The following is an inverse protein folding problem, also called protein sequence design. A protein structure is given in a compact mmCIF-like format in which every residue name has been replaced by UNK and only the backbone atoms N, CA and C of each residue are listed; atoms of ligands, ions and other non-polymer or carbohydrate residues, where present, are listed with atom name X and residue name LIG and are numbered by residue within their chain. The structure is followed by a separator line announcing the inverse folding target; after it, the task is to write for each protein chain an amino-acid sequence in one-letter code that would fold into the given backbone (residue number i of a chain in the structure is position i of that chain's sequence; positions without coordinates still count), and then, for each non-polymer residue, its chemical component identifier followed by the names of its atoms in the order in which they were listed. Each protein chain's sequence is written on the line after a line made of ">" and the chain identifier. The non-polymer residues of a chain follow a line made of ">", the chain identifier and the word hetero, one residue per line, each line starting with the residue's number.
data_IF_512312597574
#
_entry.id   IF_512312597574
#
_cell.length_a   1.000
_cell.length_b   1.000
_cell.length_c   1.000
_cell.angle_alpha   90.00
_cell.angle_beta   90.00
_cell.angle_gamma   90.00
#
_symmetry.space_group_name_H-M   'P 1'
#
loop_
_entity.id
_entity.type
_entity.pdbx_description
1 polymer ?
#
# COMPACT_ATOMS: atom_id res chain seq x y z
N UNK A 1 -12.02 22.21 -12.83
CA UNK A 1 -12.87 21.84 -12.19
C UNK A 1 -13.41 20.87 -12.24
N UNK A 2 -13.83 20.46 -11.07
CA UNK A 2 -14.51 18.61 -10.34
C UNK A 2 -15.79 18.75 -9.84
N UNK A 3 -17.09 18.12 -10.13
CA UNK A 3 -18.15 18.52 -9.72
C UNK A 3 -18.40 16.61 -9.25
N UNK A 4 -18.99 16.48 -8.15
CA UNK A 4 -19.85 15.02 -8.25
C UNK A 4 -21.43 15.82 -7.67
N UNK A 5 -22.42 15.09 -8.22
CA UNK A 5 -23.44 14.97 -7.63
C UNK A 5 -24.57 14.10 -7.71
N UNK A 6 -25.13 13.36 -6.71
CA UNK A 6 -26.45 12.33 -6.98
C UNK A 6 -27.06 12.50 -7.99
N UNK A 7 -27.62 13.87 -8.40
CA UNK A 7 -29.27 13.98 -9.14
C UNK A 7 -28.58 15.12 -10.02
N UNK A 8 -29.66 15.54 -10.76
CA UNK A 8 -29.73 16.46 -11.40
C UNK A 8 -29.81 17.89 -10.97
N UNK A 9 -30.68 17.92 -9.92
CA UNK A 9 -30.76 19.37 -9.68
C UNK A 9 -29.47 19.77 -8.34
N UNK A 10 -28.55 18.49 -8.04
CA UNK A 10 -27.48 18.77 -7.30
C UNK A 10 -26.08 19.38 -8.32
N UNK A 11 -26.72 18.62 -9.62
CA UNK A 11 -25.32 18.74 -10.74
C UNK A 11 -25.30 20.25 -11.26
N UNK A 12 -27.05 20.87 -11.49
CA UNK A 12 -27.17 21.73 -12.15
C UNK A 12 -26.65 23.02 -11.00
N UNK A 13 -27.11 23.02 -10.00
CA UNK A 13 -27.22 24.15 -9.02
C UNK A 13 -25.07 24.05 -8.74
N UNK A 14 -24.27 22.81 -8.74
CA UNK A 14 -22.62 23.34 -8.31
C UNK A 14 -22.27 24.14 -10.00
N UNK A 15 -22.55 23.72 -11.02
CA UNK A 15 -22.67 24.11 -12.37
C UNK A 15 -22.64 26.04 -12.16
N UNK A 16 -24.42 26.46 -12.00
CA UNK A 16 -24.28 27.83 -11.52
C UNK A 16 -23.58 28.24 -10.75
N UNK A 17 -23.52 27.76 -9.80
CA UNK A 17 -22.08 28.36 -9.09
C UNK A 17 -20.90 28.16 -9.56
N UNK A 18 -20.14 27.33 -10.39
CA UNK A 18 -18.83 27.38 -11.05
C UNK A 18 -19.00 28.33 -12.23
N UNK A 19 -20.23 28.60 -12.78
CA UNK A 19 -20.49 29.90 -13.67
C UNK A 19 -20.42 31.24 -13.17
N UNK A 20 -20.86 31.13 -11.75
CA UNK A 20 -20.78 32.88 -11.43
C UNK A 20 -19.32 33.00 -10.30
N UNK A 21 -18.51 32.10 -10.77
CA UNK A 21 -16.92 31.70 -9.30
C UNK A 21 -17.67 31.68 -7.77
N UNK A 22 -18.56 31.41 -7.74
CA UNK A 22 -18.90 30.86 -6.11
C UNK A 22 -18.50 29.08 -5.77
N UNK A 23 -18.57 29.09 -4.58
CA UNK A 23 -18.23 28.30 -3.99
C UNK A 23 -19.98 26.99 -4.04
N UNK A 24 -19.65 25.62 -4.31
CA UNK A 24 -21.28 24.85 -4.12
C UNK A 24 -20.77 23.38 -3.22
N UNK A 25 -21.54 22.89 -2.56
CA UNK A 25 -21.65 21.94 -2.38
C UNK A 25 -21.23 20.64 -3.31
N UNK A 26 -19.82 19.94 -3.06
CA UNK A 26 -19.15 18.77 -4.69
C UNK A 26 -18.59 19.57 -5.27
N UNK A 27 -18.62 20.94 -5.40
CA UNK A 27 -17.78 21.34 -5.96
C UNK A 27 -16.22 21.70 -6.05
N UNK A 28 -15.37 21.56 -6.45
CA UNK A 28 -14.18 21.80 -6.54
C UNK A 28 -13.20 22.40 -7.69
N UNK A 29 -12.71 23.91 -7.41
CA UNK A 29 -11.76 24.37 -8.35
C UNK A 29 -10.38 24.44 -8.02
N UNK A 30 -9.74 23.93 -9.01
CA UNK A 30 -8.23 24.44 -8.82
C UNK A 30 -7.50 24.66 -9.84
N UNK A 31 -6.29 25.87 -10.37
CA UNK A 31 -5.28 26.11 -11.39
C UNK A 31 -4.20 25.31 -10.94
N UNK A 32 -3.52 24.21 -11.66
CA UNK A 32 -2.45 23.61 -11.62
C UNK A 32 -1.40 24.17 -12.87
N UNK A 33 -0.06 24.57 -12.31
CA UNK A 33 0.89 24.93 -12.80
C UNK A 33 1.61 23.86 -13.42
N UNK A 34 1.66 23.06 -14.53
CA UNK A 34 2.23 22.28 -15.06
C UNK A 34 1.57 20.89 -14.53
N UNK A 35 2.20 19.89 -14.87
CA UNK A 35 2.13 18.51 -14.86
C UNK A 35 2.63 17.73 -13.62
N UNK A 36 2.26 17.98 -12.25
CA UNK A 36 3.08 17.17 -11.29
C UNK A 36 3.76 15.56 -11.70
N UNK A 37 4.43 15.06 -10.85
CA UNK A 37 4.85 13.44 -11.46
C UNK A 37 3.74 12.64 -10.50
N UNK A 38 3.57 11.65 -10.91
CA UNK A 38 2.57 10.79 -10.29
C UNK A 38 3.76 9.57 -9.36
N UNK A 39 3.29 9.33 -8.46
CA UNK A 39 3.69 7.98 -7.89
C UNK A 39 2.22 7.29 -7.14
N UNK A 40 2.33 6.05 -7.42
CA UNK A 40 1.61 5.35 -6.95
C UNK A 40 1.91 4.33 -5.89
N UNK A 41 1.62 3.85 -5.21
CA UNK A 41 1.87 3.38 -3.78
C UNK A 41 1.00 2.12 -3.40
N UNK A 42 1.71 0.93 -2.81
CA UNK A 42 0.79 -0.25 -2.70
C UNK A 42 0.82 -0.19 -1.07
N UNK A 43 -0.17 -0.60 -0.48
CA UNK A 43 -0.23 -0.98 0.47
C UNK A 43 0.37 -2.04 1.37
N UNK A 44 0.99 -2.34 2.58
CA UNK A 44 1.57 -3.07 3.95
C UNK A 44 0.46 -3.77 4.04
N UNK A 45 0.89 -4.97 4.56
CA UNK A 45 -0.28 -5.81 5.90
C UNK A 45 -1.05 -5.19 6.61
N UNK A 46 -2.25 -5.25 7.21
CA UNK A 46 -2.52 -4.58 8.63
C UNK A 46 -3.59 -3.61 8.32
N UNK A 47 -3.76 -3.51 6.83
CA UNK A 47 -4.92 -2.65 6.13
C UNK A 47 -5.91 -3.45 5.71
N UNK A 48 -5.96 -4.85 5.39
CA UNK A 48 -6.75 -5.70 4.97
C UNK A 48 -8.40 -5.45 5.68
N UNK A 49 -9.26 -5.53 5.07
CA UNK A 49 -10.92 -5.49 5.66
C UNK A 49 -11.72 -6.67 4.82
N UNK A 50 -12.60 -7.55 5.55
CA UNK A 50 -13.48 -8.12 5.20
C UNK A 50 -14.50 -7.31 4.44
N UNK A 51 -14.80 -8.38 2.87
CA UNK A 51 -15.56 -7.32 1.99
C UNK A 51 -14.90 -6.24 1.23
N UNK A 52 -13.88 -6.14 1.66
CA UNK A 52 -12.86 -5.23 0.29
C UNK A 52 -12.93 -5.33 -1.03
N UNK A 53 -13.31 -4.29 -1.96
CA UNK A 53 -13.44 -4.18 -3.25
C UNK A 53 -14.78 -5.00 -4.01
N UNK A 54 -15.50 -5.79 -2.64
CA UNK A 54 -16.72 -5.79 -3.31
C UNK A 54 -17.54 -5.25 -4.17
N UNK A 55 -17.14 -4.24 -3.86
CA UNK A 55 -18.48 -2.68 -4.22
C UNK A 55 -17.63 -2.71 -5.90
N UNK A 56 -16.55 -2.21 -5.82
CA UNK A 56 -15.74 -2.20 -7.30
C UNK A 56 -15.59 -3.74 -8.02
N UNK A 57 -16.19 -4.97 -7.54
CA UNK A 57 -16.44 -5.89 -8.09
C UNK A 57 -17.85 -6.20 -9.17
N UNK A 58 -18.31 -5.41 -8.35
CA UNK A 58 -19.96 -5.50 -8.73
C UNK A 58 -19.97 -4.22 -9.50
N UNK A 59 -19.41 -3.44 -9.21
CA UNK A 59 -19.65 -1.64 -10.68
C UNK A 59 -18.40 -1.35 -11.82
N UNK A 60 -17.41 -2.15 -11.66
CA UNK A 60 -16.25 -2.35 -12.85
C UNK A 60 -16.01 -3.57 -13.36
N UNK A 61 -16.35 -4.22 -14.33
CA UNK A 61 -16.20 -5.23 -15.13
C UNK A 61 -13.99 -5.38 -15.37
N UNK A 62 -13.34 -4.64 -15.42
CA UNK A 62 -12.40 -3.98 -15.16
C UNK A 62 -11.19 -4.64 -14.21
N UNK A 63 -12.34 -4.32 -13.07
CA UNK A 63 -11.60 -4.44 -11.69
C UNK A 63 -12.02 -6.28 -11.53
N UNK A 64 -13.10 -6.54 -12.01
CA UNK A 64 -13.67 -7.94 -11.56
C UNK A 64 -12.83 -9.10 -12.47
N UNK A 65 -12.44 -9.06 -13.72
CA UNK A 65 -11.79 -9.56 -14.17
C UNK A 65 -10.05 -9.57 -13.78
N UNK A 66 -9.66 -8.40 -13.73
CA UNK A 66 -8.32 -8.49 -12.93
C UNK A 66 -8.61 -9.16 -11.68
N UNK A 67 -9.74 -8.86 -10.70
CA UNK A 67 -9.46 -9.87 -9.58
C UNK A 67 -9.76 -11.20 -9.68
N UNK A 68 -10.34 -11.59 -10.78
CA UNK A 68 -10.74 -13.39 -11.09
C UNK A 68 -9.21 -13.59 -11.43
N UNK A 69 -8.84 -13.36 -11.94
CA UNK A 69 -7.20 -13.62 -13.07
C UNK A 69 -6.32 -13.82 -11.50
N UNK A 70 -5.85 -12.38 -10.65
CA UNK A 70 -5.41 -13.11 -9.62
C UNK A 70 -5.38 -14.25 -8.70
N UNK A 71 -6.74 -14.55 -8.46
CA UNK A 71 -7.32 -15.01 -7.61
C UNK A 71 -7.29 -16.51 -8.31
N UNK A 72 -7.45 -16.97 -9.67
CA UNK A 72 -7.28 -17.53 -10.36
C UNK A 72 -5.88 -18.22 -9.90
N UNK A 73 -4.84 -17.47 -10.28
CA UNK A 73 -3.58 -18.43 -9.69
C UNK A 73 -3.38 -18.23 -8.08
N UNK A 74 -3.91 -17.35 -7.16
CA UNK A 74 -3.25 -17.88 -5.89
C UNK A 74 -4.18 -18.91 -5.48
N UNK A 75 -5.50 -19.46 -5.98
CA UNK A 75 -6.08 -20.72 -5.90
C UNK A 75 -5.11 -21.74 -5.67
N UNK A 76 -4.69 -21.77 -6.38
CA UNK A 76 -3.76 -22.58 -6.81
C UNK A 76 -2.31 -23.03 -6.07
N UNK A 77 -2.22 -21.98 -5.56
CA UNK A 77 -1.03 -21.71 -4.80
C UNK A 77 -1.38 -21.94 -2.68
N UNK A 78 -2.49 -22.14 -2.69
CA UNK A 78 -3.11 -21.92 -1.18
C UNK A 78 -4.01 -23.06 -0.99
N UNK A 79 -4.18 -23.23 0.40
CA UNK A 79 -4.38 -24.23 1.08
C UNK A 79 -6.24 -24.15 0.60
N UNK A 80 -6.66 -22.96 0.76
CA UNK A 80 -8.38 -22.44 0.24
C UNK A 80 -8.42 -21.37 -0.44
N UNK A 81 -9.42 -21.47 -1.51
CA UNK A 81 -9.74 -20.76 -2.40
C UNK A 81 -9.70 -18.96 -1.57
N UNK A 82 -9.27 -17.74 -2.25
CA UNK A 82 -9.23 -16.54 -1.43
C UNK A 82 -10.44 -15.49 -1.53
N UNK A 83 -11.24 -16.31 -2.57
CA UNK A 83 -12.43 -15.60 -2.99
C UNK A 83 -14.05 -15.37 -1.67
N UNK A 84 -13.81 -16.48 -0.72
CA UNK A 84 -14.68 -16.42 -0.04
C UNK A 84 -14.01 -16.04 1.07
N UNK A 85 -12.98 -15.49 1.86
CA UNK A 85 -12.35 -14.76 2.33
C UNK A 85 -12.03 -12.97 2.10
N UNK A 86 -12.28 -12.98 1.14
CA UNK A 86 -12.09 -11.40 0.68
C UNK A 86 -13.58 -11.20 0.77
N UNK A 87 -14.82 -11.78 0.76
CA UNK A 87 -16.01 -11.44 0.51
C UNK A 87 -16.95 -11.76 1.56
N UNK A 88 -16.19 -12.52 2.40
CA UNK A 88 -16.70 -12.56 3.54
C UNK A 88 -17.52 -11.36 4.54
N UNK A 89 -18.63 -11.90 5.31
CA UNK A 89 -18.92 -10.54 5.83
C UNK A 89 -18.34 -10.47 7.43
N UNK A 90 -18.27 -9.39 7.81
CA UNK A 90 -17.16 -8.76 8.96
C UNK A 90 -17.82 -9.86 10.51
N UNK A 91 -16.74 -10.47 11.20
CA UNK A 91 -17.58 -11.30 12.45
C UNK A 91 -17.90 -12.65 11.85
N UNK A 92 -17.93 -13.00 10.81
CA UNK A 92 -17.54 -14.70 10.73
C UNK A 92 -16.21 -14.94 10.63
N UNK A 93 -16.13 -16.79 10.79
CA UNK A 93 -15.07 -17.08 11.36
C UNK A 93 -14.13 -17.24 9.87
N UNK A 94 -14.73 -16.93 8.15
CA UNK A 94 -14.30 -16.82 7.10
C UNK A 94 -13.39 -15.39 7.27
N UNK A 95 -13.94 -14.24 7.66
CA UNK A 95 -13.57 -12.88 7.62
C UNK A 95 -12.37 -13.23 9.03
N UNK A 96 -12.32 -14.16 9.65
CA UNK A 96 -11.40 -14.19 11.02
C UNK A 96 -9.84 -14.39 9.86
N UNK A 97 -10.14 -15.22 9.56
CA UNK A 97 -8.77 -15.97 8.50
C UNK A 97 -8.25 -14.87 7.53
N UNK A 98 -9.09 -13.59 7.09
CA UNK A 98 -8.09 -12.68 6.53
C UNK A 98 -7.14 -12.21 7.04
N UNK A 99 -7.10 -12.23 8.59
CA UNK A 99 -6.12 -11.61 8.94
C UNK A 99 -4.93 -12.29 9.28
N UNK A 100 -4.81 -13.82 8.80
CA UNK A 100 -4.16 -15.06 8.74
C UNK A 100 -3.17 -14.32 7.79
N UNK A 101 -1.72 -14.36 7.89
CA UNK A 101 -0.57 -13.36 7.29
C UNK A 101 -0.43 -14.50 5.79
N UNK A 102 -0.66 -15.85 6.23
CA UNK A 102 -0.58 -16.50 4.52
C UNK A 102 -2.26 -15.95 3.84
N UNK A 103 -2.90 -15.54 4.17
CA UNK A 103 -4.11 -15.04 3.49
C UNK A 103 -4.21 -13.48 3.22
N UNK A 104 -3.79 -12.86 4.47
CA UNK A 104 -3.26 -11.31 4.05
C UNK A 104 -2.78 -10.83 2.73
N UNK A 105 -1.36 -11.32 2.84
CA UNK A 105 -1.14 -11.17 1.62
C UNK A 105 -1.16 -10.87 0.29
N UNK A 106 -1.45 -12.40 0.33
CA UNK A 106 -2.03 -12.78 -1.31
C UNK A 106 -3.49 -11.71 -1.28
N UNK A 107 -4.46 -11.53 -0.33
CA UNK A 107 -5.50 -10.62 -0.64
C UNK A 107 -5.20 -9.16 -0.94
N UNK A 108 -4.33 -8.56 0.06
CA UNK A 108 -3.64 -7.34 -0.27
C UNK A 108 -3.26 -7.62 -1.66
N UNK A 109 -2.08 -8.02 -2.35
CA UNK A 109 -1.63 -8.32 -3.65
C UNK A 109 -2.64 -8.27 -4.91
N UNK A 110 -3.98 -9.10 -4.46
CA UNK A 110 -5.03 -9.24 -5.71
C UNK A 110 -6.14 -8.16 -5.68
N UNK A 111 -6.14 -7.35 -4.66
CA UNK A 111 -7.08 -6.60 -4.73
C UNK A 111 -6.08 -5.23 -4.73
N UNK A 112 -5.05 -5.21 -4.52
CA UNK A 112 -4.20 -3.48 -5.12
C UNK A 112 -3.87 -4.27 -6.86
N UNK A 113 -3.44 -5.22 -7.15
CA UNK A 113 -3.18 -5.65 -8.47
C UNK A 113 -4.78 -4.78 -9.24
N UNK A 114 -5.92 -5.45 -8.84
CA UNK A 114 -7.11 -5.08 -9.12
C UNK A 114 -7.18 -3.63 -9.52
N UNK A 115 -6.90 -3.07 -8.74
CA UNK A 115 -6.93 -1.41 -8.06
C UNK A 115 -6.16 -0.74 -9.64
N UNK A 116 -5.12 -1.59 -9.47
CA UNK A 116 -4.24 -0.81 -10.36
C UNK A 116 -4.34 -0.82 -11.89
N UNK A 117 -4.82 -2.48 -12.50
CA UNK A 117 -5.84 -2.55 -14.08
C UNK A 117 -6.92 -1.46 -13.86
N UNK A 118 -7.18 -1.55 -12.87
CA UNK A 118 -8.88 -0.57 -12.94
C UNK A 118 -8.28 1.00 -13.09
N UNK A 119 -7.42 1.42 -12.45
CA UNK A 119 -7.05 2.61 -12.51
C UNK A 119 -6.05 3.04 -13.92
N UNK A 120 -5.44 2.34 -14.81
CA UNK A 120 -4.89 1.91 -15.24
C UNK A 120 -5.84 2.09 -16.97
N UNK A 121 -6.74 1.44 -16.75
CA UNK A 121 -7.92 1.49 -17.88
C UNK A 121 -8.55 2.76 -18.42
N UNK A 122 -8.22 3.57 -16.78
CA UNK A 122 -8.71 4.95 -17.62
C UNK A 122 -7.32 5.78 -18.29
N UNK A 123 -6.38 5.20 -18.39
CA UNK A 123 -4.97 6.31 -18.81
C UNK A 123 -4.13 6.01 -18.12
N UNK A 124 -4.37 5.98 -16.37
CA UNK A 124 -3.14 6.06 -15.59
C UNK A 124 -1.55 5.79 -15.93
N UNK A 125 -0.55 6.84 -15.96
CA UNK A 125 0.56 6.22 -16.41
C UNK A 125 1.69 7.03 -15.03
N UNK A 126 1.65 6.27 -13.97
CA UNK A 126 2.40 6.47 -13.07
C UNK A 126 3.88 7.20 -13.56
N UNK A 127 4.65 8.08 -12.67
CA UNK A 127 6.02 8.11 -12.75
C UNK A 127 6.92 7.15 -12.66
N UNK A 128 6.39 6.78 -11.10
CA UNK A 128 7.20 6.12 -10.36
C UNK A 128 6.06 5.03 -9.72
N UNK A 129 6.29 4.12 -8.92
CA UNK A 129 5.99 3.50 -8.04
C UNK A 129 6.44 2.59 -6.70
N UNK A 130 5.93 2.80 -5.90
CA UNK A 130 6.57 2.01 -4.37
C UNK A 130 5.50 1.53 -3.70
N UNK A 131 5.99 0.13 -2.81
CA UNK A 131 4.83 0.22 -2.05
C UNK A 131 5.43 0.20 -0.49
N UNK A 132 4.40 -0.54 0.41
CA UNK A 132 5.24 -0.82 2.11
C UNK A 132 5.12 -2.32 2.25
N UNK A 133 6.21 -2.53 2.18
CA UNK A 133 6.84 -4.00 2.44
C UNK A 133 6.03 -5.20 1.52
N UNK A 134 4.93 -5.98 1.69
CA UNK A 134 4.28 -6.90 0.83
C UNK A 134 3.84 -5.90 -0.91
N UNK A 135 3.35 -4.57 0.06
CA UNK A 135 2.99 -3.77 -1.50
C UNK A 135 4.26 -3.32 -2.43
N UNK A 136 5.57 -3.81 -2.26
CA UNK A 136 6.26 -3.29 -3.09
C UNK A 136 6.46 -4.25 -4.07
N UNK A 137 6.17 -5.93 -3.49
CA UNK A 137 5.52 -7.04 -4.50
C UNK A 137 4.81 -6.62 -5.50
N UNK A 138 3.73 -6.34 -5.35
CA UNK A 138 2.72 -5.64 -5.96
C UNK A 138 3.01 -4.11 -7.15
N UNK A 139 4.18 -3.43 -6.63
CA UNK A 139 4.78 -2.62 -7.12
C UNK A 139 5.82 -3.02 -8.18
N UNK A 140 6.21 -4.46 -7.92
CA UNK A 140 7.38 -4.69 -8.65
C UNK A 140 6.67 -5.54 -9.92
N UNK A 141 5.31 -6.64 -9.86
CA UNK A 141 4.57 -7.18 -10.37
C UNK A 141 4.05 -5.83 -11.43
N UNK A 142 3.35 -4.68 -11.00
CA UNK A 142 3.05 -3.85 -11.55
C UNK A 142 4.17 -2.92 -12.78
N UNK A 143 5.48 -2.63 -12.33
CA UNK A 143 6.86 -2.45 -12.78
C UNK A 143 6.97 -3.09 -13.99
N UNK A 144 6.34 -4.95 -14.20
CA UNK A 144 6.81 -5.61 -14.80
C UNK A 144 7.68 -6.51 -14.83
N UNK A 145 8.58 -6.24 -13.16
CA UNK A 145 9.61 -7.27 -13.21
C UNK A 145 9.34 -9.03 -12.64
N UNK A 146 7.94 -9.12 -12.08
CA UNK A 146 7.54 -10.26 -12.04
C UNK A 146 6.11 -10.50 -13.15
N UNK A 147 6.45 -11.64 -13.81
CA UNK A 147 5.05 -12.07 -14.44
C UNK A 147 4.09 -12.10 -13.28
N UNK A 148 2.66 -12.08 -13.61
CA UNK A 148 1.47 -12.62 -12.68
C UNK A 148 1.66 -13.46 -11.85
N UNK A 149 1.93 -14.74 -12.81
CA UNK A 149 1.82 -16.36 -11.83
C UNK A 149 3.26 -16.19 -10.34
N UNK A 150 4.62 -15.43 -11.33
CA UNK A 150 5.89 -15.09 -10.34
C UNK A 150 5.33 -14.49 -9.31
N UNK A 151 4.60 -13.59 -9.26
CA UNK A 151 4.31 -12.51 -8.21
C UNK A 151 3.28 -13.19 -7.17
N UNK A 152 2.38 -14.30 -7.74
CA UNK A 152 1.76 -15.30 -6.99
C UNK A 152 2.04 -15.83 -6.15
N UNK A 153 3.38 -16.54 -6.60
CA UNK A 153 4.08 -17.66 -6.47
C UNK A 153 5.18 -16.84 -5.01
N UNK A 154 5.53 -15.79 -5.51
CA UNK A 154 6.11 -14.85 -4.33
C UNK A 154 5.75 -14.58 -3.23
N UNK A 155 4.56 -13.99 -3.21
CA UNK A 155 3.48 -13.24 -2.29
C UNK A 155 3.11 -14.29 -1.43
N UNK A 156 2.43 -15.63 -2.48
CA UNK A 156 2.21 -16.95 -1.80
C UNK A 156 2.92 -17.71 -0.71
N UNK A 157 4.36 -17.36 -1.01
CA UNK A 157 5.03 -18.46 -0.40
C UNK A 157 6.04 -17.73 0.69
N UNK A 158 5.48 -16.12 0.68
CA UNK A 158 5.96 -15.04 1.43
C UNK A 158 5.18 -14.94 3.04
N UNK A 159 4.01 -15.27 2.48
CA UNK A 159 2.81 -15.10 3.63
C UNK A 159 2.78 -16.55 4.25
N UNK A 160 2.83 -17.86 3.46
CA UNK A 160 3.37 -18.87 3.93
C UNK A 160 4.14 -19.29 4.82
N UNK A 161 5.46 -19.01 5.03
CA UNK A 161 6.90 -19.09 5.31
C UNK A 161 6.23 -18.04 6.39
N UNK A 162 6.36 -16.40 6.21
CA UNK A 162 6.08 -15.62 7.54
C UNK A 162 5.06 -16.63 7.74
N UNK A 163 3.86 -17.03 7.93
CA UNK A 163 2.96 -17.68 8.87
C UNK A 163 3.13 -18.92 9.25
N UNK A 164 4.47 -19.88 9.19
CA UNK A 164 5.01 -20.84 10.08
C UNK A 164 5.92 -20.74 11.04
N UNK A 165 6.48 -19.17 10.70
CA UNK A 165 7.17 -18.67 11.98
C UNK A 165 6.67 -19.14 12.99
N UNK A 166 7.66 -19.51 14.28
CA UNK A 166 7.19 -19.85 15.60
C UNK A 166 6.30 -18.22 16.32
N UNK A 167 5.42 -18.42 17.25
CA UNK A 167 4.96 -17.39 17.79
C UNK A 167 5.67 -16.74 18.69
N UNK A 168 5.39 -15.75 19.57
CA UNK A 168 6.29 -14.69 20.11
C UNK A 168 6.80 -13.37 19.77
N UNK A 169 6.41 -13.22 18.73
CA UNK A 169 6.91 -11.95 17.89
C UNK A 169 5.77 -10.91 18.43
N UNK A 170 6.35 -9.62 18.28
CA UNK A 170 5.71 -8.36 18.57
C UNK A 170 6.25 -7.14 17.59
N UNK A 171 5.47 -6.14 17.68
CA UNK A 171 5.40 -5.02 16.85
C UNK A 171 4.67 -4.05 17.12
N UNK A 172 5.30 -2.91 17.62
CA UNK A 172 5.42 -1.58 17.85
C UNK A 172 5.36 -0.32 17.16
N UNK A 173 4.64 0.29 16.79
CA UNK A 173 4.71 1.83 16.30
C UNK A 173 5.16 2.94 17.31
N UNK A 174 6.04 3.82 17.13
CA UNK A 174 6.53 4.51 18.28
C UNK A 174 6.47 5.60 17.67
N UNK A 175 6.01 6.78 18.63
CA UNK A 175 6.43 8.18 18.61
C UNK A 175 7.55 8.81 19.03
N UNK A 176 8.22 8.27 17.80
CA UNK A 176 9.96 8.50 18.27
C UNK A 176 10.37 8.93 16.74
N UNK A 177 12.00 9.58 16.40
CA UNK A 177 12.95 9.46 14.92
C UNK A 177 13.56 8.26 15.43
N UNK A 178 13.80 7.83 14.24
CA UNK A 178 14.95 6.95 13.96
C UNK A 178 16.36 7.11 15.04
N UNK A 179 17.15 7.66 15.07
CA UNK A 179 17.80 8.23 15.95
C UNK A 179 18.06 8.28 17.53
N UNK A 180 16.91 8.53 18.04
CA UNK A 180 16.41 7.92 19.20
C UNK A 180 15.83 6.60 19.79
N UNK A 181 15.38 5.97 18.85
CA UNK A 181 15.15 4.44 18.74
C UNK A 181 16.83 3.75 18.52
N UNK A 182 17.39 3.99 17.33
CA UNK A 182 18.31 3.00 17.37
C UNK A 182 18.73 2.43 18.43
N UNK A 183 19.90 3.72 19.29
CA UNK A 183 20.81 3.19 20.30
C UNK A 183 19.79 1.68 21.39
N UNK A 184 18.73 1.97 21.62
CA UNK A 184 17.66 0.71 22.07
C UNK A 184 17.76 -0.16 21.61
N UNK A 185 17.53 -0.05 20.01
CA UNK A 185 17.32 -1.47 19.49
C UNK A 185 19.01 -1.92 19.47
N UNK A 186 20.20 -1.67 19.13
CA UNK A 186 21.42 -2.01 19.42
C UNK A 186 21.55 -2.72 20.28
N UNK A 187 20.95 -2.48 21.48
CA UNK A 187 21.58 -3.01 22.93
C UNK A 187 20.33 -4.88 22.76
N UNK A 188 19.70 -5.09 21.74
CA UNK A 188 19.13 -6.35 21.51
C UNK A 188 18.89 -6.27 20.16
N UNK A 189 20.12 -6.26 19.02
CA UNK A 189 20.27 -6.54 17.96
C UNK A 189 19.89 -7.75 17.43
N UNK A 190 20.34 -8.80 18.31
CA UNK A 190 19.95 -10.13 18.12
C UNK A 190 18.29 -10.76 18.22
N UNK A 191 17.48 -9.94 19.00
CA UNK A 191 16.21 -10.43 19.52
C UNK A 191 15.16 -9.00 18.71
N UNK A 192 15.41 -7.84 18.70
CA UNK A 192 14.47 -6.73 18.42
C UNK A 192 15.67 -5.90 16.92
N UNK A 193 14.48 -5.37 16.26
CA UNK A 193 15.40 -4.44 15.31
C UNK A 193 13.89 -3.21 14.80
N UNK A 194 14.45 -2.18 14.23
CA UNK A 194 13.48 -1.63 13.72
C UNK A 194 12.91 -1.99 12.81
N UNK A 195 11.99 -1.57 12.20
CA UNK A 195 11.14 -2.58 11.12
C UNK A 195 10.17 -2.22 10.12
N UNK A 196 10.36 -0.32 10.64
CA UNK A 196 9.65 0.44 9.57
C UNK A 196 10.12 2.12 10.05
N UNK A 197 10.79 2.83 8.66
CA UNK A 197 10.88 3.98 9.14
C UNK A 197 9.20 4.85 8.66
N UNK A 198 8.49 5.04 8.68
CA UNK A 198 7.30 5.36 7.96
C UNK A 198 7.25 7.31 8.37
N UNK A 199 7.86 8.10 9.10
CA UNK A 199 7.79 9.08 8.71
C UNK A 199 8.85 9.73 9.62
N UNK A 200 9.15 11.20 9.89
CA UNK A 200 10.38 11.53 10.95
C UNK A 200 10.22 11.42 12.51
N UNK A 201 8.77 11.45 13.05
CA UNK A 201 8.68 11.03 14.38
C UNK A 201 7.66 9.39 14.11
N UNK A 202 7.87 9.03 13.27
CA UNK A 202 6.68 7.51 13.16
C UNK A 202 7.52 6.15 12.89
N UNK A 203 8.05 5.34 13.69
CA UNK A 203 8.92 4.20 13.92
C UNK A 203 8.25 3.29 14.42
N UNK A 204 8.30 1.94 13.46
CA UNK A 204 8.23 0.70 13.77
C UNK A 204 9.16 -0.43 14.28
N UNK A 205 9.36 -1.02 15.74
CA UNK A 205 10.18 -1.53 16.08
C UNK A 205 9.42 -3.02 16.46
N UNK A 206 10.19 -3.74 15.83
CA UNK A 206 9.57 -5.41 15.98
C UNK A 206 11.01 -6.41 16.66
N UNK A 207 10.13 -7.47 16.93
CA UNK A 207 11.42 -8.38 17.49
C UNK A 207 10.64 -9.42 18.41
N UNK A 208 11.48 -9.71 19.71
CA UNK A 208 11.10 -10.94 20.82
C UNK A 208 9.75 -9.70 21.61
N UNK A 209 8.56 -10.15 21.67
CA UNK A 209 7.97 -9.52 22.44
C UNK A 209 8.24 -8.82 23.67
N UNK A 210 9.20 -9.14 24.77
CA UNK A 210 9.71 -9.10 25.78
C UNK A 210 10.28 -7.31 25.14
N UNK A 211 11.49 -7.73 24.19
CA UNK A 211 12.06 -7.01 24.07
C UNK A 211 11.62 -5.64 23.32
N UNK A 212 10.90 -5.72 22.58
CA UNK A 212 10.08 -4.86 22.36
C UNK A 212 9.37 -4.22 23.24
N UNK A 213 8.61 -5.09 23.66
CA UNK A 213 7.94 -4.03 24.99
C UNK A 213 8.75 -3.09 26.26
N UNK A 214 9.89 -3.66 26.40
CA UNK A 214 11.03 -2.57 27.17
C UNK A 214 11.20 -1.49 26.04
N UNK A 215 11.54 -1.28 25.01
CA UNK A 215 11.25 -0.27 24.14
C UNK A 215 10.28 0.68 23.73
N UNK A 216 9.21 0.31 23.81
CA UNK A 216 7.96 0.40 23.83
C UNK A 216 7.74 1.29 25.66
N UNK A 217 8.06 0.91 26.54
CA UNK A 217 7.68 1.55 28.00
C UNK A 217 8.89 2.39 28.21
N UNK A 218 10.01 2.10 27.35
CA UNK A 218 11.17 3.59 27.45
C UNK A 218 10.83 4.96 26.77
N UNK A 219 9.49 4.47 25.96
CA UNK A 219 8.77 5.95 24.95
C UNK A 219 8.03 6.30 25.75
N UNK A 220 7.22 5.41 26.55
CA UNK A 220 5.97 5.65 27.08
C UNK A 220 6.28 5.83 28.27
N UNK A 221 7.25 6.09 28.88
CA UNK A 221 7.91 7.27 30.34
C UNK A 221 8.26 8.16 30.17
N UNK A 222 9.12 8.79 28.70
CA UNK A 222 8.51 10.12 28.42
C UNK A 222 7.79 10.42 27.96
N UNK A 223 6.16 9.65 27.92
CA UNK A 223 5.01 10.59 27.29
C UNK A 223 4.42 10.59 25.96
N UNK A 224 5.50 9.54 25.44
CA UNK A 224 5.27 9.70 23.96
C UNK A 224 4.44 8.74 23.64
N UNK A 225 3.13 8.52 22.43
CA UNK A 225 2.56 7.83 21.93
C UNK A 225 3.17 6.25 21.37
N UNK A 226 3.04 5.26 21.91
CA UNK A 226 3.14 4.20 21.60
C UNK A 226 1.89 3.44 21.28
N UNK A 227 1.57 2.06 20.30
CA UNK A 227 0.73 1.48 19.64
C UNK A 227 1.11 0.08 19.03
N UNK A 228 0.60 -1.25 19.97
CA UNK A 228 0.99 -2.40 19.39
C UNK A 228 0.23 -2.53 18.07
N UNK A 229 0.54 -3.31 17.24
CA UNK A 229 0.54 -3.71 15.53
C UNK A 229 -0.53 -4.95 15.66
N UNK A 230 -1.82 -5.38 15.20
CA UNK A 230 -2.74 -6.08 15.12
C UNK A 230 -1.59 -7.11 14.35
N UNK A 231 -0.73 -7.65 14.46
CA UNK A 231 -0.64 -8.76 12.95
C UNK A 231 0.26 -9.76 14.27
N UNK A 232 0.25 -10.91 13.40
CA UNK A 232 0.57 -11.98 13.93
C UNK A 232 2.12 -12.73 14.50
N UNK A 233 3.05 -11.50 13.36
CA UNK A 233 4.42 -12.31 13.95
C UNK A 233 5.03 -10.49 13.70
N UNK A 234 6.98 -10.52 14.28
CA UNK A 234 7.46 -9.77 13.79
C UNK A 234 7.94 -9.21 12.52
N UNK A 235 7.27 -8.76 11.75
CA UNK A 235 8.38 -8.73 10.02
C UNK A 235 8.75 -7.72 10.18
N UNK A 236 10.16 -8.02 9.48
CA UNK A 236 11.34 -7.09 9.16
C UNK A 236 12.75 -7.12 10.55
N UNK A 237 12.61 -8.24 11.40
CA UNK A 237 12.98 -8.47 12.29
C UNK A 237 14.08 -9.76 12.28
N UNK A 238 14.96 -10.31 13.19
CA UNK A 238 15.64 -10.97 13.38
C UNK A 238 15.37 -12.56 12.98
N UNK A 239 13.41 -12.21 13.99
CA UNK A 239 12.90 -13.38 14.01
C UNK A 239 12.58 -14.00 12.34
N UNK A 240 12.49 -13.18 11.49
CA UNK A 240 12.50 -13.43 10.19
C UNK A 240 13.54 -14.76 9.86
N UNK A 241 14.59 -15.07 10.07
CA UNK A 241 15.84 -15.62 9.91
C UNK A 241 15.59 -16.96 9.65
N UNK A 242 14.76 -17.55 10.37
CA UNK A 242 14.69 -19.31 10.00
C UNK A 242 13.49 -19.23 8.96
N UNK A 243 12.82 -18.09 8.20
CA UNK A 243 12.58 -18.79 7.04
C UNK A 243 13.38 -17.98 5.69
N UNK A 244 13.94 -17.32 5.58
CA UNK A 244 15.01 -16.99 4.88
C UNK A 244 15.64 -17.67 3.75
N UNK A 245 16.13 -19.02 4.19
CA UNK A 245 16.63 -19.55 3.40
C UNK A 245 15.84 -20.38 2.19
N UNK A 246 14.74 -20.79 2.76
CA UNK A 246 13.30 -21.24 1.50
C UNK A 246 13.17 -20.15 0.76
N UNK A 247 12.67 -19.03 1.36
CA UNK A 247 12.01 -18.01 0.95
C UNK A 247 13.20 -17.80 -0.30
N UNK A 248 14.05 -17.71 -0.15
CA UNK A 248 15.63 -17.38 -0.80
C UNK A 248 15.00 -18.27 -2.68
N UNK A 249 15.30 -19.69 -2.21
CA UNK A 249 15.41 -20.61 -2.97
C UNK A 249 14.06 -20.44 -3.84
N UNK A 250 12.70 -20.00 -3.02
CA UNK A 250 11.32 -19.86 -4.11
C UNK A 250 12.00 -18.61 -5.02
N UNK A 251 12.74 -17.76 -4.34
CA UNK A 251 12.89 -15.94 -5.35
C UNK A 251 13.60 -16.52 -6.50
N UNK A 252 14.90 -17.60 -6.15
CA UNK A 252 15.82 -17.85 -7.09
C UNK A 252 15.02 -18.63 -8.33
N UNK A 253 14.39 -19.21 -7.80
CA UNK A 253 13.54 -20.01 -8.99
C UNK A 253 12.44 -19.24 -9.74
N UNK A 254 12.15 -18.14 -9.83
CA UNK A 254 11.63 -17.27 -10.84
C UNK A 254 12.32 -16.12 -11.89
N UNK A 255 11.27 -15.71 -12.84
CA UNK A 255 12.39 -15.40 -13.83
C UNK A 255 12.36 -13.89 -13.92
N UNK A 256 12.39 -13.06 -12.87
CA UNK A 256 12.10 -11.15 -12.64
C UNK A 256 13.27 -10.61 -14.04
N UNK A 257 11.99 -9.70 -14.31
CA UNK A 257 12.20 -8.51 -15.79
C UNK A 257 12.84 -7.49 -15.46
N UNK A 258 14.01 -6.81 -16.13
CA UNK A 258 13.86 -5.49 -15.97
C UNK A 258 12.78 -4.26 -16.21
N UNK A 259 12.26 -3.49 -14.76
CA UNK A 259 11.17 -2.82 -14.71
C UNK A 259 11.10 -1.97 -16.15
N UNK A 260 10.07 -1.73 -16.45
CA UNK A 260 9.40 -0.56 -17.63
C UNK A 260 9.15 0.72 -16.74
N UNK A 261 8.61 0.05 -15.52
CA UNK A 261 8.59 1.45 -14.33
C UNK A 261 9.61 1.71 -13.32
N UNK A 262 9.88 3.38 -13.37
CA UNK A 262 10.67 3.27 -12.11
C UNK A 262 9.55 2.69 -10.50
N UNK A 263 11.09 2.07 -10.07
CA UNK A 263 10.28 1.34 -8.39
C UNK A 263 11.19 2.10 -7.52
N UNK A 264 10.60 2.77 -6.52
CA UNK A 264 11.58 2.90 -5.55
C UNK A 264 11.41 2.21 -3.96
N UNK A 265 12.86 1.90 -3.77
CA UNK A 265 13.03 0.73 -2.86
C UNK A 265 12.25 0.64 -1.34
N UNK A 266 11.83 -0.08 -0.60
CA UNK A 266 11.41 -0.06 0.42
C UNK A 266 13.20 -0.42 1.48
N UNK A 267 13.99 -1.23 0.80
CA UNK A 267 15.21 -1.48 1.50
C UNK A 267 15.93 -0.25 1.75
N UNK A 268 16.06 0.97 0.31
CA UNK A 268 17.21 1.64 0.06
C UNK A 268 16.52 3.18 0.75
N UNK A 269 15.21 3.41 0.46
CA UNK A 269 14.54 4.46 0.26
C UNK A 269 14.48 5.54 -1.26
N UNK A 270 15.50 4.91 -2.23
CA UNK A 270 15.66 5.31 -3.25
C UNK A 270 15.67 4.58 -4.41
N UNK A 271 15.45 4.93 -5.87
CA UNK A 271 15.25 4.23 -6.87
C UNK A 271 16.07 3.09 -7.07
N UNK A 272 15.26 1.69 -7.09
CA UNK A 272 15.87 0.88 -7.23
C UNK A 272 16.44 0.50 -8.53
N UNK A 273 17.71 -0.14 -8.43
CA UNK A 273 18.64 -1.18 -9.65
C UNK A 273 17.85 -1.85 -10.20
N UNK A 274 17.92 -2.25 -11.71
CA UNK A 274 17.52 -3.41 -12.00
C UNK A 274 18.26 -4.91 -11.72
N UNK A 275 19.63 -4.99 -11.10
CA UNK A 275 20.15 -5.94 -10.32
C UNK A 275 19.80 -6.12 -9.00
N UNK A 276 19.07 -5.53 -8.00
CA UNK A 276 18.50 -5.26 -7.00
C UNK A 276 17.15 -5.88 -7.05
N UNK A 277 16.41 -5.57 -7.91
CA UNK A 277 15.02 -6.20 -8.10
C UNK A 277 14.63 -7.41 -9.07
N UNK A 278 16.09 -8.12 -9.71
CA UNK A 278 16.22 -9.13 -10.32
C UNK A 278 16.69 -9.84 -9.32
N UNK A 279 17.21 -9.72 -7.92
CA UNK A 279 18.31 -10.39 -7.26
C UNK A 279 17.45 -11.36 -6.48
N UNK A 280 17.58 -12.10 -6.05
CA UNK A 280 17.27 -13.11 -4.64
C UNK A 280 17.50 -12.73 -3.21
N UNK A 281 18.73 -11.99 -3.19
CA UNK A 281 19.29 -11.63 -1.95
C UNK A 281 18.44 -10.45 -1.91
N UNK A 282 18.20 -9.26 -2.83
CA UNK A 282 17.42 -8.33 -2.44
C UNK A 282 16.07 -8.42 -1.74
N UNK A 283 14.94 -9.83 -2.15
CA UNK A 283 13.88 -10.15 -1.85
C UNK A 283 14.00 -10.61 -0.29
N UNK A 284 15.23 -11.45 -0.32
CA UNK A 284 14.99 -12.06 1.19
C UNK A 284 15.76 -10.72 2.23
N UNK A 285 16.34 -9.50 1.73
CA UNK A 285 17.20 -8.91 2.54
C UNK A 285 15.45 -7.63 2.94
N UNK A 286 14.52 -7.71 1.91
CA UNK A 286 13.73 -6.95 1.67
C UNK A 286 12.70 -7.59 2.73
N UNK A 287 12.74 -8.85 2.88
CA UNK A 287 12.21 -9.26 4.11
C UNK A 287 12.19 -9.05 5.56
N UNK A 288 13.53 -9.36 5.67
CA UNK A 288 14.48 -8.76 6.65
C UNK A 288 14.86 -7.23 7.30
N UNK A 289 14.43 -6.39 6.54
CA UNK A 289 15.49 -5.07 6.96
C UNK A 289 14.33 -4.33 6.99
N UNK A 290 14.79 -2.97 7.81
CA UNK A 290 13.33 -1.99 7.91
C UNK A 290 13.17 -1.17 6.69
N UNK A 291 11.67 -0.94 6.43
CA UNK A 291 11.10 -0.59 5.49
C UNK A 291 10.97 1.18 5.53
N UNK A 292 12.44 1.53 4.56
CA UNK A 292 12.47 2.81 4.28
C UNK A 292 11.45 3.94 3.80
N UNK A 293 9.73 3.65 3.86
CA UNK A 293 8.99 4.31 3.67
C UNK A 293 9.43 5.86 3.27
N UNK A 294 9.41 6.78 4.88
CA UNK A 294 9.67 8.02 4.96
C UNK A 294 10.79 8.69 3.84
N UNK A 295 12.36 7.41 3.75
CA UNK A 295 13.24 8.34 2.86
C UNK A 295 12.20 8.15 1.39
N UNK A 296 11.87 6.84 0.98
CA UNK A 296 11.12 6.97 -0.27
C UNK A 296 10.25 8.19 -0.50
N UNK A 297 9.49 8.38 0.67
CA UNK A 297 8.37 9.30 0.14
C UNK A 297 9.41 11.16 0.02
N UNK A 298 10.41 10.95 0.75
CA UNK A 298 11.13 12.42 0.40
C UNK A 298 12.18 12.35 -0.37
N UNK A 299 12.30 10.95 -1.25
CA UNK A 299 13.48 10.81 -2.48
C UNK A 299 12.42 11.49 -3.57
N UNK A 300 10.78 10.84 -3.60
CA UNK A 300 10.02 11.01 -4.22
C UNK A 300 10.02 12.33 -4.57
N UNK A 301 9.54 13.54 -3.51
CA UNK A 301 8.74 14.95 -3.35
C UNK A 301 10.38 15.43 -3.85
N UNK A 302 11.02 15.54 -3.10
CA UNK A 302 12.14 15.99 -3.56
C UNK A 302 12.99 15.95 -5.05
N UNK A 303 12.03 15.11 -6.25
CA UNK A 303 12.51 14.72 -7.44
C UNK A 303 11.08 15.36 -8.43
N UNK A 304 10.25 16.29 -7.88
CA UNK A 304 9.27 16.76 -8.11
C UNK A 304 7.56 16.23 -8.11
N UNK A 305 7.46 14.64 -7.15
CA UNK A 305 6.36 13.93 -7.29
C UNK A 305 5.39 15.22 -6.79
N UNK A 306 4.21 15.59 -7.18
CA UNK A 306 3.41 16.03 -6.35
C UNK A 306 1.97 15.38 -6.27
N UNK A 307 1.93 14.05 -6.73
CA UNK A 307 0.65 14.00 -6.31
C UNK A 307 0.74 12.05 -6.09
N UNK A 308 0.29 11.84 -5.02
CA UNK A 308 0.68 10.18 -4.63
C UNK A 308 -0.58 9.89 -4.67
N UNK A 309 -0.75 8.40 -5.26
CA UNK A 309 -1.84 7.89 -5.46
C UNK A 309 -1.85 6.17 -4.62
N UNK A 310 -2.61 6.11 -3.33
CA UNK A 310 -2.31 4.99 -2.49
C UNK A 310 -3.30 3.98 -3.20
N UNK A 311 -3.04 2.96 -3.69
CA UNK A 311 -4.22 1.61 -3.82
C UNK A 311 -3.66 0.66 -2.79
N UNK A 312 -4.64 0.62 -2.20
CA UNK A 312 -5.25 -0.24 -0.98
C UNK A 312 -6.28 -0.42 -0.59
N UNK A 313 -6.63 -1.00 0.26
CA UNK A 313 -8.19 -1.18 0.99
C UNK A 313 -8.62 -0.38 1.68
N UNK A 314 -7.85 0.78 2.32
CA UNK A 314 -8.31 2.29 3.16
C UNK A 314 -6.33 2.86 3.40
N UNK A 315 -6.61 4.33 3.43
CA UNK A 315 -5.61 5.47 3.38
C UNK A 315 -4.87 5.79 4.64
N UNK A 316 -3.88 4.36 4.53
CA UNK A 316 -2.88 4.44 5.77
C UNK A 316 -1.78 5.12 5.08
N UNK A 317 -1.20 4.90 4.09
CA UNK A 317 0.11 5.19 3.12
C UNK A 317 -0.04 6.27 2.94
N UNK A 318 -1.41 7.19 2.72
CA UNK A 318 -1.75 8.83 2.71
C UNK A 318 -1.53 9.34 3.59
N UNK A 319 -2.27 8.74 4.73
CA UNK A 319 -1.84 9.44 6.00
C UNK A 319 -0.54 9.32 6.43
N UNK A 320 0.55 8.83 5.95
CA UNK A 320 2.08 8.79 6.34
C UNK A 320 2.72 9.60 5.49
N UNK A 321 2.21 9.30 3.99
CA UNK A 321 2.85 10.37 3.02
C UNK A 321 2.31 11.57 3.38
N UNK A 322 1.65 12.40 3.45
CA UNK A 322 0.87 13.66 4.48
C UNK A 322 1.84 14.19 5.07
N UNK A 323 2.32 13.32 6.40
CA UNK A 323 2.81 13.46 7.56
C UNK A 323 4.27 13.48 6.99
N UNK A 324 5.21 12.88 6.39
CA UNK A 324 5.96 12.92 5.41
C UNK A 324 6.62 14.94 4.68
N UNK A 325 4.97 14.61 3.91
CA UNK A 325 5.52 16.03 3.02
C UNK A 325 4.99 17.25 3.82
N UNK A 326 4.29 16.99 4.92
CA UNK A 326 4.50 18.41 6.09
C UNK A 326 5.55 18.71 6.43
N UNK A 327 6.37 17.66 7.50
CA UNK A 327 7.40 18.18 7.44
C UNK A 327 8.33 18.38 6.77
N UNK A 328 8.47 17.88 5.55
CA UNK A 328 9.44 18.48 4.46
C UNK A 328 8.69 19.53 3.62
N UNK A 329 7.69 20.73 4.13
CA UNK A 329 7.19 21.58 3.43
C UNK A 329 6.84 21.50 1.95
N UNK A 330 6.32 20.38 1.60
CA UNK A 330 5.40 20.42 0.53
C UNK A 330 4.08 20.14 0.65
N UNK A 331 3.77 21.17 1.10
CA UNK A 331 2.21 21.91 1.21
C UNK A 331 1.18 21.64 -0.07
N UNK A 332 1.77 21.60 -0.93
CA UNK A 332 1.39 21.64 -2.67
C UNK A 332 0.58 20.79 -2.98
N UNK A 333 1.65 19.16 -2.86
CA UNK A 333 1.41 17.69 -2.80
C UNK A 333 0.50 17.54 -2.14
N UNK A 334 -0.09 16.17 -2.90
CA UNK A 334 -1.27 15.56 -2.39
C UNK A 334 -1.39 13.88 -2.30
N UNK A 335 -2.12 13.70 -1.11
CA UNK A 335 -1.88 12.16 -1.21
C UNK A 335 -3.17 11.65 -1.26
N UNK A 336 -3.43 10.89 -2.01
CA UNK A 336 -4.86 10.47 -2.52
C UNK A 336 -5.49 8.95 -2.17
N UNK A 337 -5.96 8.13 -1.39
CA UNK A 337 -6.16 6.85 -1.19
C UNK A 337 -7.07 6.57 -2.22
N UNK A 338 -7.53 5.26 -3.16
CA UNK A 338 -8.49 4.79 -3.77
C UNK A 338 -9.74 4.43 -2.87
N UNK A 339 -9.40 4.10 -2.14
CA UNK A 339 -10.50 3.83 -0.39
C UNK A 339 -10.40 3.82 0.34
N UNK A 340 -11.22 3.88 1.43
CA UNK A 340 -11.71 4.20 2.85
C UNK A 340 -12.41 3.24 3.41
N UNK A 341 -12.00 2.88 5.30
CA UNK A 341 -13.03 1.80 5.69
C UNK A 341 -14.58 2.62 5.53
N UNK A 342 -14.08 3.62 5.91
CA UNK A 342 -15.78 4.56 6.47
C UNK A 342 -16.42 5.10 5.19
N UNK A 343 -16.13 4.72 3.86
CA UNK A 343 -17.33 5.72 2.72
C UNK A 343 -17.31 3.73 1.79
N UNK A 344 -18.53 4.09 1.59
CA UNK A 344 -18.86 3.42 0.02
C UNK A 344 -17.62 3.34 -0.80
N UNK A 345 -17.38 2.11 -1.73
CA UNK A 345 -16.01 2.14 -2.38
C UNK A 345 -16.06 2.94 -3.84
N UNK A 346 -17.08 3.09 -4.47
CA UNK A 346 -17.47 3.58 -5.56
C UNK A 346 -17.38 5.13 -5.56
N UNK A 347 -17.72 5.49 -4.72
CA UNK A 347 -17.44 7.12 -3.89
C UNK A 347 -16.34 7.20 -3.78
N UNK A 348 -15.44 6.71 -2.61
CA UNK A 348 -14.22 7.06 -2.73
C UNK A 348 -13.11 7.07 -3.80
N UNK A 349 -13.47 6.37 -4.91
CA UNK A 349 -12.56 6.18 -5.82
C UNK A 349 -13.32 7.28 -6.81
N UNK A 350 -14.07 7.55 -6.71
CA UNK A 350 -14.54 9.12 -7.42
C UNK A 350 -14.26 10.20 -6.90
N UNK A 351 -14.10 10.02 -5.45
CA UNK A 351 -13.17 11.12 -4.74
C UNK A 351 -11.65 11.28 -5.80
N UNK A 352 -11.47 10.06 -5.35
CA UNK A 352 -9.56 10.10 -5.83
C UNK A 352 -9.55 10.54 -7.22
N UNK A 353 -10.57 9.97 -8.34
CA UNK A 353 -10.86 10.23 -9.53
C UNK A 353 -10.18 12.11 -9.60
N UNK A 354 -11.56 12.74 -9.13
CA UNK A 354 -11.51 13.83 -9.09
C UNK A 354 -10.15 14.83 -8.75
N UNK A 355 -9.84 14.18 -7.83
CA UNK A 355 -8.47 14.81 -7.08
C UNK A 355 -7.31 14.61 -7.93
N UNK A 356 -7.30 13.19 -8.28
CA UNK A 356 -6.11 13.30 -9.65
C UNK A 356 -6.16 14.50 -10.92
N UNK A 357 -7.50 14.33 -11.17
CA UNK A 357 -8.37 15.27 -12.14
C UNK A 357 -7.37 16.71 -12.01
N UNK A 358 -7.98 16.99 -10.74
CA UNK A 358 -7.69 18.42 -10.06
C UNK A 358 -6.90 19.06 -9.92
N UNK A 359 -5.46 17.48 -9.83
CA UNK A 359 -4.13 17.80 -9.45
C UNK A 359 -3.53 17.52 -10.92
N UNK A 360 -3.96 17.76 -12.01
CA UNK A 360 -3.55 17.93 -13.47
C UNK A 360 -3.31 16.06 -14.57
N UNK A 361 -3.39 15.27 -13.27
CA UNK A 361 -3.48 13.95 -14.12
C UNK A 361 -4.45 13.80 -14.66
N UNK A 362 -3.82 13.27 -15.97
CA UNK A 362 -4.60 13.18 -17.43
C UNK A 362 -5.73 12.01 -17.00
N UNK A 363 -7.28 11.45 -17.25
CA UNK A 363 -8.01 10.74 -17.07
C UNK A 363 -9.03 10.39 -18.14
N UNK A 364 -9.18 9.49 -18.54
CA UNK A 364 -10.36 8.96 -19.79
C UNK A 364 -11.61 8.57 -19.09
N UNK A 365 -12.28 10.18 -19.02
CA UNK A 365 -13.67 9.86 -18.28
C UNK A 365 -14.51 8.78 -18.66
N UNK A 366 -14.65 8.82 -20.27
CA UNK A 366 -15.44 7.82 -20.88
C UNK A 366 -15.27 6.22 -20.02
N UNK A 367 -14.06 6.00 -19.84
CA UNK A 367 -13.59 4.75 -19.18
C UNK A 367 -14.73 4.69 -17.92
N UNK A 368 -14.35 5.28 -17.32
CA UNK A 368 -15.57 5.28 -15.83
C UNK A 368 -16.68 4.62 -15.94
N UNK A 369 -17.53 5.59 -17.17
CA UNK A 369 -18.60 4.96 -17.25
C UNK A 369 -19.25 3.74 -18.45
N UNK A 370 -17.75 3.14 -18.81
CA UNK A 370 -18.06 1.32 -19.29
C UNK A 370 -18.95 0.70 -18.25
N UNK A 371 -20.06 0.44 -19.08
CA UNK A 371 -21.26 -0.56 -18.69
C UNK A 371 -22.08 0.11 -18.03
N UNK A 372 -21.98 1.54 -17.56
CA UNK A 372 -23.57 2.05 -17.35
C UNK A 372 -24.24 2.32 -18.25
N UNK A 373 -24.02 2.32 -19.99
CA UNK A 373 -24.83 2.80 -20.76
C UNK A 373 -25.50 4.36 -20.86
N UNK A 374 -24.01 5.35 -20.18
CA UNK A 374 -24.17 6.56 -20.22
C UNK A 374 -23.41 7.04 -21.16
#
# INVERSE_FOLDING_TARGET
>A
AALTAADRDTALAALTALAAGEDAPGLTVRRTRGRPKLAVLFSGQGSQRPGMGRGLYTRFPVFARALDEVLGHLDTLLDRPLRPLLLAEEGTAEAALLDRTGYAQPALFALEVALYRLVESWGLAPDHVTGHSVGEITAAHVAGVFSLADACTLVAARGRLMEALPEGGAMVSVEATEDEVAPLVAEHADRVSIAAVNGPSAVVVAGAADAVDTVAAHFTALGRRTRRLRVSHAFHSPLMEPMLAEFRETVAGLSPQAPALPVVSNLTGAPATVGQLTSADYWTDHVRHPVRFADGVSWLAGHGTGVFLELGPDGTLSALTRACLDAAGHEDAVALPALRKDRPESTALTETAAGLYLHGVPLRWERWFDGTGA
#
